data_IF_804643566654
#
_entry.id   IF_804643566654
#
_cell.length_a   1.000
_cell.length_b   1.000
_cell.length_c   1.000
_cell.angle_alpha   90.00
_cell.angle_beta   90.00
_cell.angle_gamma   90.00
#
_symmetry.space_group_name_H-M   'P 1'
#
loop_
_entity.id
_entity.type
_entity.pdbx_description
1 polymer ?
#
# COMPACT_ATOMS: atom_id res chain seq x y z
N UNK A 1 -86.89 -38.70 -16.54
CA UNK A 1 -86.33 -37.72 -16.86
C UNK A 1 -84.34 -37.14 -16.28
N UNK A 2 -83.59 -37.66 -16.66
CA UNK A 2 -82.19 -37.59 -15.40
C UNK A 2 -81.42 -36.47 -16.11
N UNK A 3 -81.57 -35.11 -14.77
CA UNK A 3 -80.60 -34.46 -15.10
C UNK A 3 -79.08 -34.69 -14.63
N UNK A 4 -78.41 -34.30 -16.10
CA UNK A 4 -76.84 -34.51 -15.34
C UNK A 4 -76.41 -33.67 -14.52
N UNK A 5 -75.85 -33.48 -13.21
CA UNK A 5 -74.95 -33.03 -12.61
C UNK A 5 -73.23 -32.96 -13.27
N UNK A 6 -72.39 -31.62 -13.49
CA UNK A 6 -71.50 -31.53 -14.14
C UNK A 6 -70.66 -30.89 -12.85
N UNK A 7 -69.40 -32.01 -12.25
CA UNK A 7 -68.68 -31.45 -11.36
C UNK A 7 -67.67 -30.75 -12.23
N UNK A 8 -67.24 -29.73 -11.56
CA UNK A 8 -66.14 -28.76 -12.35
C UNK A 8 -65.13 -29.01 -10.86
N UNK A 9 -63.83 -30.38 -11.24
CA UNK A 9 -62.84 -29.66 -10.43
C UNK A 9 -61.88 -28.96 -10.85
N UNK A 10 -61.69 -27.97 -9.68
CA UNK A 10 -60.81 -26.95 -9.49
C UNK A 10 -59.32 -27.64 -9.14
N UNK A 11 -58.44 -27.27 -10.23
CA UNK A 11 -57.25 -27.46 -9.54
C UNK A 11 -56.29 -26.30 -9.30
N UNK A 12 -55.88 -26.69 -8.09
CA UNK A 12 -55.06 -25.24 -7.46
C UNK A 12 -53.70 -25.60 -7.49
N UNK A 13 -53.11 -25.41 -8.97
CA UNK A 13 -51.65 -25.41 -9.08
C UNK A 13 -50.84 -24.24 -8.10
N UNK A 14 -50.53 -24.86 -7.16
CA UNK A 14 -49.34 -24.10 -6.13
C UNK A 14 -48.37 -24.33 -6.87
N UNK A 15 -47.68 -23.09 -7.58
CA UNK A 15 -46.45 -22.48 -7.76
C UNK A 15 -45.63 -22.60 -6.35
N UNK A 16 -44.83 -23.08 -5.66
CA UNK A 16 -43.68 -23.27 -4.69
C UNK A 16 -42.37 -22.32 -5.84
N UNK A 17 -42.50 -21.50 -6.16
CA UNK A 17 -41.29 -20.59 -6.18
C UNK A 17 -40.17 -21.57 -5.22
N UNK A 18 -39.73 -22.51 -5.61
CA UNK A 18 -38.23 -22.76 -4.76
C UNK A 18 -36.97 -21.64 -5.07
N UNK A 19 -36.70 -20.41 -4.15
CA UNK A 19 -36.04 -19.18 -4.37
C UNK A 19 -34.61 -20.81 -4.58
N UNK A 20 -33.75 -20.22 -5.39
CA UNK A 20 -32.35 -20.60 -5.31
C UNK A 20 -31.57 -20.53 -4.09
N UNK A 21 -30.73 -21.42 -3.42
CA UNK A 21 -30.00 -20.95 -2.38
C UNK A 21 -28.71 -19.98 -2.88
N UNK A 22 -28.49 -19.96 -4.53
CA UNK A 22 -27.47 -18.81 -4.81
C UNK A 22 -28.00 -17.43 -4.96
N UNK A 23 -29.91 -17.27 -4.80
CA UNK A 23 -29.92 -16.03 -5.17
C UNK A 23 -30.50 -15.13 -3.95
N UNK A 24 -30.00 -15.92 -2.71
CA UNK A 24 -29.85 -15.82 -0.85
C UNK A 24 -28.58 -15.48 -0.78
N UNK A 25 -28.10 -16.27 -0.83
CA UNK A 25 -26.43 -15.93 -0.97
C UNK A 25 -25.93 -14.60 -1.56
N UNK A 26 -26.42 -14.00 -3.00
CA UNK A 26 -26.12 -13.17 -3.63
C UNK A 26 -26.79 -11.79 -2.78
N UNK A 27 -28.08 -11.78 -2.57
CA UNK A 27 -28.46 -11.27 -1.47
C UNK A 27 -27.58 -10.46 -0.25
N UNK A 28 -26.70 -11.77 0.41
CA UNK A 28 -26.31 -11.36 1.18
C UNK A 28 -25.03 -10.32 1.09
N UNK A 29 -24.31 -10.83 0.10
CA UNK A 29 -23.23 -10.49 -0.78
C UNK A 29 -23.63 -8.98 -1.00
N UNK A 30 -24.59 -8.60 -1.63
CA UNK A 30 -24.78 -7.11 -1.88
C UNK A 30 -25.06 -5.85 -0.42
N UNK A 31 -25.14 -6.73 0.48
CA UNK A 31 -24.95 -5.66 1.53
C UNK A 31 -23.81 -5.40 2.33
N UNK A 32 -22.87 -6.41 2.04
CA UNK A 32 -21.84 -6.43 2.66
C UNK A 32 -20.57 -4.79 2.19
N UNK A 33 -20.05 -4.44 3.67
CA UNK A 33 -18.83 -3.57 3.46
C UNK A 33 -17.68 -3.49 3.63
N UNK A 34 -16.74 -3.25 3.03
CA UNK A 34 -14.95 -3.44 3.58
C UNK A 34 -14.55 -2.36 3.48
N UNK A 35 -14.00 -1.89 4.84
CA UNK A 35 -13.28 -0.43 4.78
C UNK A 35 -11.81 -1.11 4.86
N UNK A 36 -11.04 -0.86 3.71
CA UNK A 36 -9.16 -1.40 4.02
C UNK A 36 -8.72 0.20 4.90
N UNK A 37 -8.12 0.20 5.82
CA UNK A 37 -7.51 1.15 6.52
C UNK A 37 -5.83 0.78 6.42
N UNK A 38 -5.27 1.57 5.56
CA UNK A 38 -3.42 1.53 5.83
C UNK A 38 -3.12 2.75 6.63
N UNK A 39 -2.46 2.17 7.28
CA UNK A 39 -1.39 3.26 8.50
C UNK A 39 -0.06 2.79 7.66
N UNK A 40 0.74 3.90 7.20
CA UNK A 40 2.03 4.36 6.47
C UNK A 40 3.04 3.59 7.71
N UNK A 41 3.85 2.60 7.38
CA UNK A 41 4.93 2.05 8.06
C UNK A 41 4.72 1.87 9.32
N UNK A 42 3.61 1.64 9.72
CA UNK A 42 3.15 0.71 10.87
C UNK A 42 3.54 -0.56 11.20
N UNK A 43 4.93 -1.11 11.65
CA UNK A 43 5.34 -2.23 11.79
C UNK A 43 4.03 -3.06 12.60
N UNK A 44 4.98 -4.32 12.31
CA UNK A 44 3.97 -5.25 13.01
C UNK A 44 4.17 -4.98 14.48
N UNK A 45 5.33 -5.62 14.90
CA UNK A 45 5.78 -5.69 16.65
C UNK A 45 5.25 -4.25 17.54
N UNK A 46 5.13 -2.97 16.86
CA UNK A 46 4.63 -2.06 17.43
C UNK A 46 3.10 -2.50 17.94
N UNK A 47 1.90 -3.28 17.64
CA UNK A 47 1.01 -3.85 18.33
C UNK A 47 0.99 -4.05 19.31
N UNK A 48 2.05 -5.33 19.49
CA UNK A 48 2.93 -6.13 20.65
C UNK A 48 3.30 -5.33 21.63
N UNK A 49 3.91 -3.76 21.52
CA UNK A 49 4.79 -3.12 22.32
C UNK A 49 3.94 -2.18 23.59
N UNK A 50 3.85 -2.92 24.78
CA UNK A 50 2.89 -2.28 25.71
C UNK A 50 3.06 -0.04 25.66
N UNK A 51 4.11 -0.26 25.25
CA UNK A 51 4.33 1.71 25.60
C UNK A 51 3.38 2.28 24.29
N UNK A 52 2.70 1.60 23.44
CA UNK A 52 2.29 2.46 22.14
C UNK A 52 0.83 1.98 23.02
N UNK A 53 0.15 3.54 22.74
CA UNK A 53 -1.27 3.55 23.20
C UNK A 53 -2.64 3.31 21.63
N UNK A 54 -2.93 1.67 21.63
CA UNK A 54 -3.37 1.40 20.65
C UNK A 54 -4.99 0.72 21.03
N UNK A 55 -5.68 1.44 22.17
CA UNK A 55 -7.03 1.12 22.33
C UNK A 55 -8.04 0.62 20.78
N UNK A 56 -7.97 1.23 19.89
CA UNK A 56 -9.05 0.79 19.06
C UNK A 56 -8.56 -0.11 17.97
N UNK A 57 -6.98 -0.35 17.62
CA UNK A 57 -6.39 -0.74 17.25
C UNK A 57 -6.42 -2.47 17.89
N UNK A 58 -5.77 -2.34 18.97
CA UNK A 58 -5.96 -3.79 19.92
C UNK A 58 -7.64 -4.11 19.87
N UNK A 59 -8.34 -3.65 20.10
CA UNK A 59 -10.05 -3.62 20.26
C UNK A 59 -10.13 -4.21 19.17
N UNK A 60 -9.93 -3.98 18.01
CA UNK A 60 -9.95 -4.70 16.21
C UNK A 60 -9.58 -6.43 16.48
N UNK A 61 -7.74 -6.19 17.09
CA UNK A 61 -7.25 -7.27 17.26
C UNK A 61 -7.73 -8.32 18.04
N UNK A 62 -8.74 -8.27 18.99
CA UNK A 62 -9.75 -8.82 19.97
C UNK A 62 -10.34 -9.41 19.37
N UNK A 63 -11.43 -8.78 18.86
CA UNK A 63 -12.45 -8.77 18.06
C UNK A 63 -12.59 -9.33 17.13
N UNK A 64 -11.67 -9.70 16.30
CA UNK A 64 -11.37 -10.25 15.16
C UNK A 64 -10.10 -11.03 14.89
N UNK A 65 -9.36 -10.72 13.60
CA UNK A 65 -8.03 -12.14 13.46
C UNK A 65 -6.88 -11.10 13.31
N UNK A 66 -6.25 -10.91 14.06
CA UNK A 66 -4.42 -10.67 13.94
C UNK A 66 -3.41 -11.43 13.20
N UNK A 67 -2.94 -10.66 12.20
CA UNK A 67 -1.58 -11.67 12.12
C UNK A 67 -0.23 -11.92 12.95
N UNK A 68 0.15 -13.00 13.89
CA UNK A 68 1.02 -12.78 14.83
C UNK A 68 2.53 -12.13 14.31
N UNK A 69 2.91 -11.01 14.85
CA UNK A 69 4.07 -10.66 14.37
C UNK A 69 4.47 -9.89 12.85
N UNK A 70 3.12 -9.80 12.29
CA UNK A 70 2.88 -8.93 11.26
C UNK A 70 3.01 -9.78 10.00
N UNK A 71 2.38 -9.39 9.25
CA UNK A 71 2.05 -9.95 7.67
C UNK A 71 4.01 -9.65 6.81
N UNK A 72 4.04 -10.47 5.78
CA UNK A 72 5.61 -10.45 4.76
C UNK A 72 4.71 -8.85 3.93
N UNK A 73 5.67 -8.05 3.80
CA UNK A 73 5.38 -7.11 2.55
C UNK A 73 6.17 -7.79 1.49
N UNK A 74 5.68 -6.70 0.19
CA UNK A 74 6.44 -6.87 -1.18
C UNK A 74 7.89 -6.63 -1.51
N UNK A 75 8.80 -6.89 -1.87
CA UNK A 75 10.22 -6.04 -2.37
C UNK A 75 9.77 -5.17 -3.44
N UNK A 76 10.40 -4.02 -3.12
CA UNK A 76 10.84 -3.12 -2.38
C UNK A 76 9.97 -3.10 -1.01
N UNK A 77 10.28 -2.85 0.16
CA UNK A 77 9.30 -2.68 1.15
C UNK A 77 9.24 -1.28 1.37
N UNK A 78 8.21 -0.40 0.33
CA UNK A 78 8.08 0.89 -0.03
C UNK A 78 6.85 0.69 -0.46
N UNK A 79 5.89 2.31 -0.46
CA UNK A 79 4.92 2.74 0.05
C UNK A 79 3.81 2.48 -1.39
N UNK A 80 4.00 3.02 -2.33
CA UNK A 80 3.31 2.48 -3.56
C UNK A 80 2.90 1.57 -4.37
N UNK A 81 4.79 0.80 -4.21
CA UNK A 81 4.61 -0.70 -4.43
C UNK A 81 3.31 -1.87 -3.60
N UNK A 82 3.54 -1.55 -2.19
CA UNK A 82 3.08 -2.76 -1.20
C UNK A 82 1.86 -2.11 -1.32
N UNK A 83 1.39 -0.65 -1.43
CA UNK A 83 -0.10 -0.42 -1.56
C UNK A 83 -0.52 -0.96 -2.93
N UNK A 84 -0.39 -0.98 -3.81
CA UNK A 84 -1.01 -1.80 -5.16
C UNK A 84 -0.68 -3.19 -4.56
N UNK A 85 0.12 -3.75 -4.52
CA UNK A 85 -0.02 -5.37 -3.75
C UNK A 85 -1.07 -5.61 -2.73
N UNK A 86 -1.57 -4.75 -2.11
CA UNK A 86 -2.61 -5.10 -1.16
C UNK A 86 -3.94 -5.24 -2.31
N UNK A 87 -3.70 -4.48 -2.92
CA UNK A 87 -5.59 -3.85 -4.07
C UNK A 87 -5.25 -5.19 -5.05
N UNK A 88 -3.97 -5.42 -5.38
CA UNK A 88 -3.78 -6.45 -6.59
C UNK A 88 -3.92 -7.78 -6.47
N UNK A 89 -3.00 -7.74 -5.19
CA UNK A 89 -2.74 -9.37 -4.90
C UNK A 89 -1.70 -10.00 -5.24
N UNK A 90 -0.95 -8.65 -6.25
CA UNK A 90 0.29 -9.46 -7.02
C UNK A 90 1.55 -8.65 -6.51
N UNK A 91 2.95 -9.08 -6.91
CA UNK A 91 3.85 -8.54 -6.42
C UNK A 91 3.97 -7.48 -7.32
N UNK A 92 4.81 -6.39 -7.11
CA UNK A 92 5.48 -5.27 -8.01
C UNK A 92 6.06 -5.41 -9.47
N UNK A 93 6.91 -6.65 -9.60
CA UNK A 93 7.26 -7.10 -10.89
C UNK A 93 6.41 -7.60 -11.68
N UNK A 94 4.80 -7.60 -10.84
CA UNK A 94 3.94 -8.30 -11.64
C UNK A 94 2.67 -6.84 -12.43
N UNK A 95 2.57 -6.46 -11.20
CA UNK A 95 1.89 -5.32 -11.43
C UNK A 95 2.01 -3.96 -11.36
N UNK A 96 3.14 -3.39 -11.63
CA UNK A 96 4.61 -2.56 -12.72
C UNK A 96 4.95 -1.56 -11.67
N UNK A 97 4.40 -1.46 -10.72
CA UNK A 97 4.82 0.01 -9.85
C UNK A 97 5.35 -0.69 -9.11
N UNK A 98 7.18 -0.30 -9.17
CA UNK A 98 8.50 -0.40 -8.53
C UNK A 98 9.33 0.32 -7.46
N UNK A 99 8.14 1.76 -7.46
CA UNK A 99 8.89 2.77 -6.39
C UNK A 99 7.97 3.40 -6.28
N UNK A 100 8.10 4.90 -5.70
CA UNK A 100 6.82 5.91 -5.34
C UNK A 100 7.03 6.58 -6.65
N UNK A 101 6.51 6.10 -7.92
CA UNK A 101 6.21 6.73 -9.32
C UNK A 101 6.87 5.51 -10.25
N UNK A 102 6.72 5.99 -11.45
CA UNK A 102 7.67 5.65 -12.70
C UNK A 102 9.14 5.71 -12.72
N UNK A 103 9.86 4.84 -13.16
CA UNK A 103 11.74 4.71 -13.11
C UNK A 103 11.90 5.50 -14.50
N UNK A 104 12.17 6.45 -14.92
CA UNK A 104 12.14 7.03 -16.49
C UNK A 104 13.91 6.97 -16.65
N UNK A 105 14.06 5.96 -17.40
CA UNK A 105 15.41 6.20 -18.07
C UNK A 105 15.40 7.06 -19.23
N UNK A 106 16.05 8.03 -19.39
CA UNK A 106 16.65 9.32 -20.13
C UNK A 106 17.13 9.00 -21.28
N UNK A 107 17.72 7.83 -21.07
CA UNK A 107 18.89 7.31 -22.69
C UNK A 107 20.78 7.55 -22.02
N UNK A 108 21.21 7.35 -23.12
CA UNK A 108 22.90 7.70 -22.49
C UNK A 108 23.41 8.60 -22.05
N UNK A 109 24.02 8.00 -20.86
CA UNK A 109 24.79 9.45 -19.81
C UNK A 109 23.50 10.13 -18.87
N UNK A 110 22.00 9.96 -19.25
CA UNK A 110 20.97 11.19 -18.65
C UNK A 110 20.37 9.91 -17.10
N UNK A 111 20.61 10.20 -16.00
CA UNK A 111 20.08 9.19 -15.09
C UNK A 111 19.20 9.45 -14.86
N UNK A 112 18.47 8.39 -14.52
CA UNK A 112 17.01 7.66 -14.23
C UNK A 112 16.44 8.76 -12.99
N UNK A 113 14.98 8.78 -13.48
CA UNK A 113 14.20 9.70 -12.15
C UNK A 113 12.50 9.34 -12.15
N UNK A 114 12.49 9.16 -10.72
CA UNK A 114 11.45 8.58 -10.45
C UNK A 114 10.08 10.16 -10.94
N UNK A 115 9.15 9.61 -11.35
CA UNK A 115 8.01 10.32 -12.04
C UNK A 115 7.02 10.04 -11.21
N UNK A 116 6.34 10.56 -10.19
CA UNK A 116 5.25 10.51 -9.15
C UNK A 116 3.95 11.17 -9.88
N UNK A 117 4.32 12.04 -10.74
CA UNK A 117 3.07 12.63 -11.61
C UNK A 117 2.51 12.04 -12.75
N UNK A 118 1.95 10.89 -12.33
CA UNK A 118 1.20 9.81 -13.61
C UNK A 118 -0.05 9.30 -13.11
N UNK A 119 -1.11 9.08 -14.00
CA UNK A 119 -2.21 8.56 -13.78
C UNK A 119 -2.04 7.06 -13.52
N UNK A 120 -3.02 6.45 -12.45
CA UNK A 120 -3.56 4.92 -12.42
C UNK A 120 -2.70 4.05 -13.62
N UNK A 121 -2.96 4.50 -14.96
CA UNK A 121 -3.13 3.97 -16.27
C UNK A 121 -1.60 3.58 -16.31
N UNK A 122 -0.79 4.57 -15.88
CA UNK A 122 0.54 4.51 -16.28
C UNK A 122 1.07 3.41 -15.32
N UNK A 123 0.31 3.42 -14.45
CA UNK A 123 1.49 2.77 -13.52
C UNK A 123 0.73 1.54 -12.93
N UNK A 124 -0.40 1.03 -12.96
CA UNK A 124 -0.50 -0.45 -12.51
C UNK A 124 -0.98 -0.85 -13.89
N UNK A 125 -0.69 -1.91 -13.83
CA UNK A 125 -0.40 -2.62 -15.37
C UNK A 125 -1.60 -4.36 -15.02
N UNK A 126 -2.32 -3.87 -14.42
CA UNK A 126 -3.64 -5.37 -13.63
C UNK A 126 -4.36 -4.51 -13.31
N UNK A 127 -6.07 -5.08 -13.41
CA UNK A 127 -6.76 -5.16 -12.63
C UNK A 127 -6.49 -4.97 -11.25
N UNK A 128 -7.54 -3.85 -10.16
CA UNK A 128 -7.40 -3.93 -9.02
C UNK A 128 -8.53 -4.20 -8.25
N UNK A 129 -9.00 -4.59 -7.13
CA UNK A 129 -9.69 -5.06 -6.20
C UNK A 129 -10.98 -4.66 -6.55
N UNK A 130 -10.50 -2.99 -6.46
CA UNK A 130 -11.48 -1.86 -6.76
C UNK A 130 -12.05 -1.60 -8.48
N UNK A 131 -11.40 -1.74 -9.41
CA UNK A 131 -11.63 -2.24 -10.59
C UNK A 131 -12.63 -3.28 -10.83
N UNK A 132 -12.73 -4.26 -10.18
CA UNK A 132 -13.14 -5.82 -10.13
C UNK A 132 -14.65 -5.39 -9.52
N UNK A 133 -14.74 -4.56 -8.39
CA UNK A 133 -15.87 -4.29 -7.46
C UNK A 133 -16.66 -3.08 -7.85
N UNK A 134 -16.38 -2.22 -8.60
CA UNK A 134 -16.61 -0.86 -9.61
C UNK A 134 -17.71 -2.04 -10.76
N UNK A 135 -16.91 -2.78 -11.51
CA UNK A 135 -17.20 -3.49 -13.03
C UNK A 135 -18.48 -4.41 -12.19
N UNK A 136 -18.54 -4.67 -11.01
CA UNK A 136 -19.73 -5.57 -10.11
C UNK A 136 -21.11 -4.48 -10.00
N UNK A 137 -20.86 -3.15 -10.19
CA UNK A 137 -22.00 -2.72 -9.93
C UNK A 137 -21.62 -1.91 -8.15
N UNK A 138 -20.80 -2.07 -7.21
CA UNK A 138 -20.74 -1.94 -5.87
C UNK A 138 -19.81 -0.54 -6.55
N UNK A 139 -20.32 0.19 -5.15
CA UNK A 139 -19.69 1.57 -4.93
C UNK A 139 -18.51 1.38 -4.67
N UNK A 140 -17.63 2.29 -5.32
CA UNK A 140 -16.09 1.92 -4.27
C UNK A 140 -16.05 3.53 -4.22
N UNK A 141 -15.05 3.55 -2.78
CA UNK A 141 -13.88 5.03 -2.66
C UNK A 141 -13.14 4.79 -1.83
N UNK A 142 -12.38 6.16 -2.24
CA UNK A 142 -10.91 5.72 -2.04
C UNK A 142 -10.32 7.25 -1.32
N UNK A 143 -9.26 7.74 -0.51
CA UNK A 143 -8.85 8.43 0.52
C UNK A 143 -7.46 8.27 0.82
N UNK A 144 -6.45 9.32 0.30
CA UNK A 144 -5.36 9.38 -0.10
C UNK A 144 -4.33 8.23 -0.34
N UNK A 145 -5.44 6.93 -1.37
CA UNK A 145 -4.46 5.80 -1.78
C UNK A 145 -3.36 5.73 -2.76
N UNK A 146 -2.51 5.67 -2.98
CA UNK A 146 -1.79 6.10 -3.89
C UNK A 146 -2.35 5.20 -5.18
N UNK A 147 -1.49 5.43 -6.40
CA UNK A 147 -1.68 4.89 -7.41
C UNK A 147 -2.85 5.16 -8.32
N UNK A 148 -4.02 5.83 -7.84
CA UNK A 148 -5.04 6.23 -8.13
C UNK A 148 -6.16 7.20 -9.04
N UNK A 149 -5.03 8.44 -9.59
CA UNK A 149 -5.04 9.14 -10.35
C UNK A 149 -6.02 9.11 -11.52
N UNK A 150 -7.22 9.63 -11.78
CA UNK A 150 -8.41 9.44 -12.89
C UNK A 150 -8.57 8.06 -13.06
N UNK A 151 -8.82 6.71 -11.84
CA UNK A 151 -9.01 6.24 -11.60
C UNK A 151 -10.48 6.15 -12.20
N UNK A 152 -11.20 5.03 -13.39
CA UNK A 152 -12.78 5.08 -13.41
C UNK A 152 -13.27 4.32 -12.32
N UNK A 153 -12.38 3.59 -11.46
CA UNK A 153 -12.61 2.47 -10.58
C UNK A 153 -13.22 3.26 -9.40
N UNK A 154 -13.69 4.14 -9.13
CA UNK A 154 -14.38 5.16 -7.84
C UNK A 154 -15.52 6.09 -8.05
N UNK A 155 -16.23 5.54 -7.19
CA UNK A 155 -17.13 6.86 -7.16
C UNK A 155 -17.04 8.32 -6.38
N UNK A 156 -15.83 7.97 -5.45
CA UNK A 156 -15.46 9.16 -5.14
C UNK A 156 -13.83 8.50 -4.24
N UNK A 157 -13.29 9.63 -4.53
CA UNK A 157 -11.75 9.84 -5.06
C UNK A 157 -10.77 11.49 -4.23
N UNK A 158 -10.17 10.57 -3.75
CA UNK A 158 -9.17 12.22 -3.22
C UNK A 158 -7.47 11.17 -2.64
N UNK A 159 -7.09 11.24 -4.24
CA UNK A 159 -5.50 10.47 -4.41
C UNK A 159 -4.30 11.00 -3.75
N UNK A 160 -3.58 10.19 -3.61
CA UNK A 160 -2.13 10.41 -2.71
C UNK A 160 -1.53 10.44 -3.98
N UNK A 161 -1.50 11.65 -4.31
CA UNK A 161 -0.72 12.32 -6.25
C UNK A 161 -0.05 13.92 -5.54
N UNK A 162 0.81 14.43 -5.93
CA UNK A 162 1.02 15.81 -6.57
C UNK A 162 -0.04 16.32 -7.42
N UNK A 163 -0.79 17.26 -6.19
CA UNK A 163 -1.83 18.25 -6.46
C UNK A 163 -3.12 17.73 -6.64
N UNK A 164 -3.16 16.51 -5.50
CA UNK A 164 -4.38 15.81 -4.92
C UNK A 164 -5.85 16.43 -5.33
N UNK A 165 -5.78 17.62 -4.71
CA UNK A 165 -7.49 18.22 -5.20
C UNK A 165 -7.53 18.65 -5.97
N UNK A 166 -6.92 18.73 -7.37
CA UNK A 166 -6.84 18.63 -8.76
C UNK A 166 -7.68 17.45 -9.10
N UNK A 167 -7.55 16.63 -8.55
CA UNK A 167 -8.12 14.94 -9.29
C UNK A 167 -8.98 14.40 -8.08
N UNK A 168 -9.03 15.11 -7.19
CA UNK A 168 -10.47 14.74 -6.16
C UNK A 168 -11.67 14.87 -6.52
N UNK A 169 -12.59 14.54 -6.43
CA UNK A 169 -14.15 14.07 -7.28
C UNK A 169 -14.61 15.31 -6.47
N UNK A 170 -15.16 16.31 -7.78
CA UNK A 170 -15.70 17.82 -7.63
C UNK A 170 -16.54 18.20 -6.44
N UNK A 171 -17.50 16.74 -6.11
CA UNK A 171 -18.63 16.88 -5.51
C UNK A 171 -18.24 16.56 -4.03
N UNK A 172 -16.75 15.83 -3.74
CA UNK A 172 -16.83 15.64 -2.63
C UNK A 172 -15.49 16.87 -1.86
N UNK A 173 -14.89 17.17 -2.77
CA UNK A 173 -13.92 18.21 -2.43
C UNK A 173 -15.44 19.33 -2.28
N UNK A 174 -15.67 20.16 -3.31
CA UNK A 174 -17.05 21.07 -2.58
C UNK A 174 -17.49 20.44 -0.99
N UNK A 175 -17.99 19.34 -0.58
CA UNK A 175 -18.73 18.94 0.42
C UNK A 175 -17.69 19.35 1.51
N UNK A 176 -16.22 18.67 1.38
CA UNK A 176 -15.25 18.94 2.21
C UNK A 176 -14.36 20.51 2.29
N UNK A 177 -15.32 21.35 2.15
CA UNK A 177 -15.20 22.93 1.81
C UNK A 177 -16.32 23.55 2.74
N UNK A 178 -17.55 23.13 2.52
CA UNK A 178 -18.75 23.42 3.16
C UNK A 178 -19.03 22.82 4.32
N UNK A 179 -17.88 21.91 4.75
CA UNK A 179 -17.27 21.67 6.23
C UNK A 179 -16.42 22.07 6.63
N UNK A 180 -15.60 23.10 6.11
CA UNK A 180 -14.28 23.34 6.40
C UNK A 180 -13.39 22.54 7.15
N UNK A 181 -13.57 21.53 6.08
CA UNK A 181 -12.20 20.41 6.28
C UNK A 181 -11.08 20.96 5.36
N UNK A 182 -11.85 21.53 4.42
CA UNK A 182 -10.97 21.99 3.41
C UNK A 182 -11.41 23.70 3.58
N UNK A 183 -10.17 24.68 3.37
CA UNK A 183 -10.41 25.56 3.07
C UNK A 183 -10.48 26.65 2.22
N UNK A 184 -10.28 25.85 1.30
CA UNK A 184 -10.37 26.43 -0.33
C UNK A 184 -9.78 24.76 -1.48
N UNK A 185 -10.32 25.53 -3.13
CA UNK A 185 -10.06 24.55 -3.96
C UNK A 185 -8.33 24.62 -3.96
N UNK A 186 -7.52 25.49 -3.32
CA UNK A 186 -6.19 26.05 -3.69
C UNK A 186 -5.32 25.09 -2.97
N UNK A 187 -4.57 24.36 -4.09
CA UNK A 187 -3.25 23.29 -3.82
C UNK A 187 -2.07 23.67 -2.62
N UNK A 188 -2.29 24.98 -2.63
CA UNK A 188 -1.12 25.34 -1.62
C UNK A 188 -1.23 25.67 -0.33
N UNK A 189 -2.98 25.93 -0.12
CA UNK A 189 -3.51 25.86 0.91
C UNK A 189 -3.42 24.70 1.54
N UNK A 190 -3.94 23.46 0.99
CA UNK A 190 -3.64 22.20 1.32
C UNK A 190 -2.35 21.63 1.95
N UNK A 191 -1.46 21.77 0.83
CA UNK A 191 0.43 21.57 1.27
C UNK A 191 0.73 22.08 2.29
N UNK A 192 0.42 23.62 2.84
CA UNK A 192 0.64 24.54 4.06
C UNK A 192 -0.23 23.57 4.96
N UNK A 193 -0.85 22.51 5.14
CA UNK A 193 -1.59 21.87 6.30
C UNK A 193 -0.26 20.73 6.67
N UNK A 194 -0.08 21.04 8.25
CA UNK A 194 0.80 19.64 8.70
C UNK A 194 0.40 18.36 8.22
N UNK A 195 1.02 17.28 8.48
CA UNK A 195 1.23 15.49 7.95
C UNK A 195 0.03 15.37 8.72
N UNK A 196 -0.07 15.83 9.96
CA UNK A 196 -1.24 15.29 11.61
C UNK A 196 -2.45 15.76 11.05
N UNK A 197 -2.56 17.44 10.26
CA UNK A 197 -3.49 17.98 9.83
C UNK A 197 -4.12 17.19 8.58
N UNK A 198 -3.54 16.64 7.88
CA UNK A 198 -3.83 16.12 6.80
C UNK A 198 -4.27 14.60 7.11
N UNK A 199 -4.03 13.66 7.76
CA UNK A 199 -4.46 12.59 8.24
C UNK A 199 -5.84 13.04 9.10
N UNK A 200 -5.74 14.12 9.64
CA UNK A 200 -8.02 14.79 10.09
C UNK A 200 -8.12 15.04 8.90
N UNK A 201 -7.59 15.46 8.17
CA UNK A 201 -9.01 15.79 6.53
C UNK A 201 -9.06 14.77 6.23
N UNK A 202 -8.16 13.64 5.78
CA UNK A 202 -8.39 12.03 5.14
C UNK A 202 -9.39 11.55 6.53
N UNK A 203 -9.06 11.65 7.14
CA UNK A 203 -9.98 10.37 8.48
C UNK A 203 -11.43 11.36 8.32
N UNK A 204 -11.78 12.09 8.33
CA UNK A 204 -12.63 13.16 8.27
C UNK A 204 -13.39 12.64 6.42
N UNK A 205 -12.60 12.93 5.53
CA UNK A 205 -13.28 12.68 4.18
C UNK A 205 -14.14 11.27 4.11
N UNK A 206 -13.31 10.19 4.58
CA UNK A 206 -13.50 8.87 4.76
C UNK A 206 -14.85 8.75 5.38
N UNK A 207 -14.97 9.47 6.92
CA UNK A 207 -15.92 9.16 7.83
C UNK A 207 -17.11 9.61 7.42
N UNK A 208 -16.92 11.19 6.30
CA UNK A 208 -18.04 11.73 5.33
C UNK A 208 -18.93 10.34 4.42
N UNK A 209 -17.50 10.31 3.39
CA UNK A 209 -18.07 9.25 2.40
C UNK A 209 -18.86 7.77 3.08
N UNK A 210 -18.25 7.84 3.92
CA UNK A 210 -18.95 6.36 4.92
C UNK A 210 -20.28 6.73 5.31
N UNK A 211 -20.69 7.94 6.01
CA UNK A 211 -21.82 8.34 6.57
C UNK A 211 -22.74 8.49 5.56
N UNK A 212 -22.44 9.50 4.21
CA UNK A 212 -23.20 9.72 3.48
C UNK A 212 -23.45 8.85 2.13
N UNK A 213 -22.94 8.33 1.81
CA UNK A 213 -22.73 7.05 0.53
C UNK A 213 -22.86 5.41 0.92
N UNK A 214 -22.38 5.01 1.92
CA UNK A 214 -21.87 3.45 2.27
C UNK A 214 -21.44 3.12 1.35
N UNK A 215 -20.19 3.07 0.58
CA UNK A 215 -19.35 2.38 -0.34
C UNK A 215 -19.54 0.93 0.09
N UNK A 216 -19.63 0.00 -0.78
CA UNK A 216 -19.15 -1.79 -0.47
C UNK A 216 -17.91 -1.62 -0.58
N UNK A 217 -17.03 -1.02 -0.97
CA UNK A 217 -15.63 -0.95 -0.47
C UNK A 217 -14.63 0.72 -0.65
N UNK A 218 -14.29 0.69 0.39
CA UNK A 218 -13.67 2.02 0.97
C UNK A 218 -11.91 1.73 1.12
N UNK A 219 -11.30 2.70 0.99
CA UNK A 219 -9.40 2.70 0.47
C UNK A 219 -9.36 3.68 1.46
N UNK A 220 -8.50 3.88 2.56
CA UNK A 220 -8.14 4.94 3.65
C UNK A 220 -6.73 4.30 3.64
N UNK A 221 -5.87 5.43 3.20
CA UNK A 221 -4.31 5.28 3.79
C UNK A 221 -4.07 6.87 4.63
N UNK A 222 -2.81 6.66 6.01
CA UNK A 222 -2.98 7.81 6.70
C UNK A 222 -1.23 7.55 6.80
N UNK A 223 -0.55 8.83 6.53
CA UNK A 223 0.24 9.02 6.60
C UNK A 223 1.56 9.47 7.56
N UNK A 224 0.98 10.44 8.52
CA UNK A 224 1.90 10.97 9.46
C UNK A 224 2.40 9.78 10.19
N UNK A 225 2.27 8.68 10.51
CA UNK A 225 3.13 7.54 11.28
C UNK A 225 4.09 7.26 10.43
N UNK A 226 4.50 6.48 9.31
CA UNK A 226 5.52 6.98 8.85
C UNK A 226 6.84 8.60 8.59
N UNK A 227 5.67 9.59 7.68
CA UNK A 227 6.33 10.53 8.27
C UNK A 227 7.12 11.06 9.63
N UNK A 228 6.74 10.61 10.66
CA UNK A 228 7.23 10.45 11.88
C UNK A 228 8.35 9.71 12.01
N UNK A 229 8.12 8.59 12.04
CA UNK A 229 9.01 7.06 12.12
C UNK A 229 10.26 7.86 10.79
N UNK A 230 9.97 8.40 10.06
CA UNK A 230 11.57 9.11 9.11
C UNK A 230 12.24 10.12 9.76
N UNK A 231 12.09 10.99 10.74
CA UNK A 231 12.13 12.01 11.68
C UNK A 231 12.87 11.33 12.44
N UNK A 232 12.13 11.10 13.39
CA UNK A 232 12.44 10.39 14.53
C UNK A 232 12.58 8.97 15.30
N UNK A 233 12.82 8.01 14.11
CA UNK A 233 12.44 6.41 14.64
C UNK A 233 11.06 5.97 14.90
N UNK A 234 10.94 5.09 14.83
CA UNK A 234 10.13 4.25 14.81
C UNK A 234 9.75 3.73 16.33
N UNK A 235 10.49 3.65 17.61
CA UNK A 235 10.31 2.90 18.90
C UNK A 235 10.27 4.06 20.04
N UNK A 236 10.27 5.96 19.41
CA UNK A 236 10.28 7.26 20.24
C UNK A 236 9.07 7.46 20.64
N UNK A 237 9.68 8.37 21.57
CA UNK A 237 8.06 9.08 22.30
C UNK A 237 7.29 9.98 21.46
N UNK A 238 8.07 10.38 20.29
CA UNK A 238 7.39 11.07 19.12
C UNK A 238 6.24 9.95 18.14
N UNK A 239 6.81 9.25 17.75
CA UNK A 239 6.15 7.77 17.50
C UNK A 239 5.11 6.85 18.01
N UNK A 240 5.40 6.77 19.33
CA UNK A 240 4.13 6.49 20.13
C UNK A 240 3.10 7.20 20.20
N UNK A 241 3.17 8.75 20.05
CA UNK A 241 2.14 9.63 19.55
C UNK A 241 1.74 9.28 18.48
N UNK A 242 2.43 9.70 17.41
CA UNK A 242 1.86 9.46 16.40
C UNK A 242 0.84 8.16 16.41
N UNK A 243 1.74 6.93 16.49
CA UNK A 243 1.03 6.00 16.70
C UNK A 243 -0.25 6.10 16.85
N UNK A 244 -0.55 6.21 18.17
CA UNK A 244 -1.27 6.77 19.19
C UNK A 244 -2.87 7.71 18.31
N UNK A 245 -2.33 8.76 17.28
CA UNK A 245 -2.84 9.47 16.79
C UNK A 245 -3.68 9.10 15.09
N UNK A 246 -2.89 7.97 14.68
CA UNK A 246 -3.65 7.18 13.67
C UNK A 246 -4.57 6.27 14.60
N UNK A 247 -4.60 5.54 16.15
CA UNK A 247 -5.25 5.09 16.50
C UNK A 247 -6.75 5.38 16.86
N UNK A 248 -6.54 7.04 17.26
CA UNK A 248 -7.95 7.83 17.26
C UNK A 248 -8.43 7.90 15.82
N UNK A 249 -7.85 8.18 14.63
CA UNK A 249 -8.10 8.06 13.39
C UNK A 249 -8.63 6.61 13.15
N UNK A 250 -8.34 5.69 13.43
CA UNK A 250 -9.10 4.38 12.91
C UNK A 250 -10.63 4.40 14.26
N UNK A 251 -10.66 5.02 15.29
CA UNK A 251 -11.51 4.95 16.12
C UNK A 251 -12.85 6.11 15.34
N UNK A 252 -12.45 7.12 14.78
CA UNK A 252 -13.59 8.23 14.71
C UNK A 252 -13.69 7.06 13.34
N UNK A 253 -13.52 6.50 12.32
CA UNK A 253 -13.39 5.42 11.06
C UNK A 253 -14.67 4.66 11.52
N UNK A 254 -14.65 4.14 13.06
CA UNK A 254 -15.39 3.04 13.41
C UNK A 254 -16.66 3.61 13.97
N UNK A 255 -16.69 5.21 14.62
CA UNK A 255 -18.00 5.66 14.91
C UNK A 255 -18.44 5.89 13.86
N UNK A 256 -17.77 6.45 12.55
CA UNK A 256 -18.76 6.61 10.92
C UNK A 256 -19.50 5.57 10.91
N UNK A 257 -18.62 4.11 10.91
CA UNK A 257 -19.37 2.89 10.52
C UNK A 257 -20.70 2.65 11.28
N UNK A 258 -20.65 3.09 12.66
CA UNK A 258 -21.48 2.52 13.70
C UNK A 258 -22.60 3.74 13.39
N UNK A 259 -22.68 5.18 13.10
CA UNK A 259 -23.22 6.47 12.68
C UNK A 259 -23.77 5.87 11.31
N UNK A 260 -23.48 5.13 10.18
CA UNK A 260 -23.48 4.60 9.07
C UNK A 260 -25.19 3.70 9.48
N UNK A 261 -25.44 2.74 10.53
CA UNK A 261 -25.80 1.89 10.98
C UNK A 261 -25.22 0.52 9.93
N UNK A 262 -24.21 0.38 9.47
CA UNK A 262 -23.64 -0.73 8.78
C UNK A 262 -22.84 -1.67 9.31
N UNK A 263 -22.26 -1.48 10.84
CA UNK A 263 -21.55 -2.06 11.67
C UNK A 263 -21.79 -3.47 11.36
N UNK A 264 -22.62 -4.25 11.54
CA UNK A 264 -22.99 -6.10 11.47
C UNK A 264 -22.93 -6.10 10.16
N UNK A 265 -23.02 -5.41 8.53
CA UNK A 265 -22.30 -5.47 7.73
C UNK A 265 -21.19 -4.94 7.04
N UNK A 266 -20.27 -4.88 7.76
CA UNK A 266 -18.66 -4.60 7.87
C UNK A 266 -17.64 -5.10 8.29
N UNK A 267 -16.72 -5.57 7.06
CA UNK A 267 -15.87 -6.12 7.41
C UNK A 267 -14.31 -4.95 7.49
N UNK A 268 -13.79 -4.52 8.58
CA UNK A 268 -12.53 -3.76 8.76
C UNK A 268 -11.30 -4.35 8.77
N UNK A 269 -10.44 -3.96 7.59
CA UNK A 269 -9.49 -4.61 7.20
C UNK A 269 -8.20 -3.28 7.47
N UNK A 270 -7.81 -3.34 8.86
CA UNK A 270 -6.84 -2.87 8.92
C UNK A 270 -5.36 -3.57 8.98
N UNK A 271 -4.38 -2.53 8.17
CA UNK A 271 -3.14 -2.98 7.51
C UNK A 271 -1.82 -1.82 7.44
N UNK A 272 -0.95 -2.15 7.43
CA UNK A 272 0.60 -1.42 6.81
C UNK A 272 0.79 -1.91 5.66
N UNK A 273 1.63 -0.88 4.97
CA UNK A 273 1.74 -1.28 3.50
C UNK A 273 3.68 -1.71 3.85
N UNK A 274 4.52 -1.42 4.62
CA UNK A 274 5.80 -2.03 5.12
C UNK A 274 5.66 -1.75 6.83
N UNK A 275 7.02 -2.49 7.36
CA UNK A 275 7.11 -1.92 8.91
C UNK A 275 8.25 -0.70 8.62
N UNK A 276 9.06 -0.80 9.61
CA UNK A 276 10.12 0.64 9.83
C UNK A 276 11.73 -0.20 10.71
N UNK A 277 13.12 0.57 10.61
CA UNK A 277 13.87 0.32 11.39
C UNK A 277 14.27 1.46 11.56
N UNK A 278 15.12 1.44 12.20
CA UNK A 278 16.92 2.68 12.62
C UNK A 278 17.56 2.56 11.70
N UNK A 279 17.98 4.24 10.96
CA UNK A 279 19.17 3.81 9.94
C UNK A 279 20.41 5.31 10.56
N UNK A 280 20.78 5.32 11.62
CA UNK A 280 21.65 6.52 11.99
C UNK A 280 23.05 6.34 10.99
N UNK A 281 23.16 5.41 10.31
CA UNK A 281 24.44 5.94 8.91
C UNK A 281 23.51 5.85 7.77
N UNK A 282 24.25 6.00 6.87
CA UNK A 282 23.93 5.70 5.25
C UNK A 282 25.04 5.19 4.56
N UNK A 283 24.81 4.24 3.69
CA UNK A 283 25.79 3.96 2.51
C UNK A 283 25.06 4.96 1.35
N UNK A 284 26.46 6.01 0.46
CA UNK A 284 26.06 6.82 -0.26
C UNK A 284 27.35 6.59 -1.42
N UNK A 285 26.22 5.15 -2.06
CA UNK A 285 26.70 4.95 -3.51
C UNK A 285 27.46 5.24 -4.75
N UNK A 286 26.56 7.16 -5.16
CA UNK A 286 26.97 7.62 -5.84
C UNK A 286 28.17 8.15 -5.76
N UNK A 287 28.54 8.51 -3.96
CA UNK A 287 30.10 8.93 -3.90
C UNK A 287 31.03 8.59 -4.33
N UNK A 288 30.59 6.53 -4.18
CA UNK A 288 32.12 5.82 -4.89
C UNK A 288 31.50 5.42 -6.09
N UNK A 289 31.10 5.93 -6.97
CA UNK A 289 30.87 5.82 -8.10
C UNK A 289 31.58 7.18 -9.08
N UNK A 290 30.86 8.00 -8.30
CA UNK A 290 31.99 9.64 -8.78
C UNK A 290 33.01 9.24 -8.57
N UNK A 291 33.64 8.95 -7.47
CA UNK A 291 34.75 8.47 -7.60
C UNK A 291 35.60 7.21 -8.11
N UNK A 292 35.12 6.47 -8.45
CA UNK A 292 35.22 6.05 -9.85
C UNK A 292 35.42 6.29 -11.46
N UNK A 293 34.74 8.01 -11.73
CA UNK A 293 34.21 8.06 -12.88
C UNK A 293 33.31 7.76 -13.91
N UNK A 294 32.41 6.86 -12.76
CA UNK A 294 31.01 6.51 -13.44
C UNK A 294 30.16 7.77 -13.54
N UNK A 295 30.19 8.55 -12.41
CA UNK A 295 28.79 9.67 -12.87
C UNK A 295 29.99 10.75 -12.44
N UNK A 296 29.40 11.89 -13.18
CA UNK A 296 30.11 13.79 -12.46
C UNK A 296 28.59 14.50 -12.05
N UNK A 297 28.70 15.15 -11.05
CA UNK A 297 28.23 15.68 -10.55
C UNK A 297 28.47 17.66 -10.47
N UNK A 298 27.66 18.33 -10.67
CA UNK A 298 27.91 19.62 -10.33
C UNK A 298 27.15 20.46 -9.35
N UNK A 299 27.29 21.88 -8.57
CA UNK A 299 26.83 21.95 -7.63
C UNK A 299 25.86 20.91 -6.78
N UNK A 300 26.48 19.87 -6.21
CA UNK A 300 25.65 18.78 -5.39
C UNK A 300 24.79 18.07 -6.13
N UNK A 301 24.56 18.19 -7.20
CA UNK A 301 23.18 17.23 -8.32
C UNK A 301 24.08 16.00 -9.44
N UNK A 302 23.35 15.50 -9.50
CA UNK A 302 24.12 14.50 -10.22
C UNK A 302 23.20 14.94 -11.76
N UNK A 303 24.59 15.29 -12.42
CA UNK A 303 23.94 15.64 -13.69
C UNK A 303 24.37 14.38 -15.26
N UNK A 304 25.48 14.31 -15.23
CA UNK A 304 25.25 12.75 -15.98
C UNK A 304 25.95 11.38 -15.28
N UNK A 305 25.35 9.91 -15.60
CA UNK A 305 26.40 8.76 -15.34
C UNK A 305 26.00 8.10 -16.44
N UNK A 306 27.36 6.99 -16.50
CA UNK A 306 27.16 5.62 -17.12
C UNK A 306 26.71 4.91 -15.83
N UNK A 307 26.94 4.86 -14.55
CA UNK A 307 26.04 4.38 -13.36
C UNK A 307 25.80 5.30 -12.26
N UNK A 308 24.30 5.10 -11.87
CA UNK A 308 24.15 5.73 -10.43
C UNK A 308 22.86 5.26 -9.71
N UNK A 309 22.87 5.01 -8.82
CA UNK A 309 22.02 4.69 -7.99
C UNK A 309 20.56 5.66 -7.47
N UNK A 310 19.72 4.78 -7.63
CA UNK A 310 18.50 5.71 -7.28
C UNK A 310 17.87 4.42 -5.63
N UNK A 311 18.05 5.58 -4.78
CA UNK A 311 17.70 4.96 -3.61
C UNK A 311 16.33 4.64 -2.97
N UNK A 312 15.99 3.23 -2.67
CA UNK A 312 14.27 3.08 -2.17
C UNK A 312 14.87 2.86 -0.63
N UNK A 313 15.39 3.27 -0.16
CA UNK A 313 15.38 3.21 1.74
C UNK A 313 16.70 2.52 1.48
N UNK A 314 16.55 1.00 2.40
CA UNK A 314 17.28 -0.12 2.72
C UNK A 314 18.01 -0.59 1.69
N UNK A 315 16.97 -0.39 0.24
CA UNK A 315 18.22 -1.17 -1.18
C UNK A 315 18.37 0.44 -2.19
N UNK A 316 19.17 0.35 -2.60
CA UNK A 316 19.28 0.88 -3.73
C UNK A 316 18.96 0.42 -5.47
N UNK A 317 18.53 0.95 -5.56
CA UNK A 317 18.39 0.48 -7.55
C UNK A 317 19.55 1.25 -8.39
N UNK A 318 20.42 0.42 -9.21
CA UNK A 318 21.59 0.40 -9.45
C UNK A 318 21.08 0.52 -11.10
N UNK A 319 21.21 1.59 -12.06
CA UNK A 319 20.82 1.59 -13.39
C UNK A 319 22.54 1.76 -14.18
N UNK A 320 22.55 1.45 -15.21
CA UNK A 320 23.52 1.81 -16.21
C UNK A 320 22.98 2.20 -17.52
N UNK A 321 22.90 3.26 -17.97
CA UNK A 321 22.30 4.29 -19.21
C UNK A 321 22.44 3.86 -20.29
N UNK A 322 23.40 3.03 -20.41
CA UNK A 322 24.02 2.40 -21.63
C UNK A 322 23.64 1.28 -21.88
N UNK A 323 22.38 0.89 -22.37
CA UNK A 323 21.85 -0.94 -22.43
C UNK A 323 22.68 -2.18 -23.27
N UNK A 324 24.25 -1.74 -23.77
CA UNK A 324 24.91 -2.67 -24.67
C UNK A 324 26.08 -2.87 -23.92
N UNK A 325 26.19 -1.79 -22.54
CA UNK A 325 27.63 -2.45 -21.29
C UNK A 325 26.63 -2.63 -20.37
N UNK A 326 25.57 -2.85 -20.08
CA UNK A 326 24.85 -3.10 -18.82
C UNK A 326 25.21 -4.05 -18.14
N UNK A 327 25.34 -4.95 -18.53
CA UNK A 327 25.82 -5.98 -17.58
C UNK A 327 27.20 -6.09 -17.23
N UNK A 328 28.13 -5.99 -17.97
CA UNK A 328 29.39 -5.65 -17.39
C UNK A 328 29.67 -4.67 -16.39
N UNK A 329 28.95 -3.40 -16.75
CA UNK A 329 29.05 -2.24 -15.65
C UNK A 329 28.24 -2.39 -14.25
N UNK A 330 27.01 -3.72 -14.22
CA UNK A 330 26.53 -3.95 -13.20
C UNK A 330 27.53 -4.63 -12.49
N UNK A 331 28.72 -5.78 -13.49
CA UNK A 331 29.31 -6.92 -12.84
C UNK A 331 30.58 -6.30 -11.93
N UNK A 332 31.19 -5.21 -12.76
CA UNK A 332 32.24 -4.24 -12.28
C UNK A 332 31.75 -3.18 -10.96
N UNK A 333 30.68 -2.71 -10.80
CA UNK A 333 30.25 -2.06 -10.05
C UNK A 333 29.88 -3.06 -8.84
N UNK A 334 29.46 -4.34 -9.12
CA UNK A 334 29.19 -5.28 -8.08
C UNK A 334 30.94 -5.74 -7.08
N UNK A 335 31.78 -5.64 -7.80
CA UNK A 335 33.17 -5.90 -7.51
C UNK A 335 33.40 -4.36 -6.92
N UNK A 336 33.01 -3.28 -7.11
CA UNK A 336 33.36 -2.05 -6.53
C UNK A 336 32.37 -1.68 -4.67
N UNK A 337 31.35 -2.68 -4.49
CA UNK A 337 30.52 -2.79 -3.71
C UNK A 337 30.75 -3.81 -2.49
N UNK A 338 30.96 -4.97 -3.19
CA UNK A 338 30.61 -5.67 -2.28
C UNK A 338 32.18 -5.59 -1.29
N UNK A 339 32.03 -6.00 -0.03
CA UNK A 339 32.91 -5.96 0.74
C UNK A 339 32.85 -4.73 1.66
N UNK A 340 32.65 -3.84 1.35
CA UNK A 340 32.37 -2.48 1.81
C UNK A 340 31.56 -2.14 3.34
N UNK A 341 31.56 -1.74 3.83
CA UNK A 341 31.05 -1.20 4.68
C UNK A 341 29.57 -0.80 4.99
N UNK A 342 28.90 -1.57 5.40
CA UNK A 342 27.32 -0.63 5.38
C UNK A 342 26.44 -1.44 4.18
N UNK A 343 27.19 -2.35 3.23
CA UNK A 343 27.13 -2.78 2.14
C UNK A 343 26.59 -4.43 2.78
N UNK A 344 25.22 -4.76 2.62
CA UNK A 344 25.03 -6.33 3.02
C UNK A 344 25.10 -7.12 1.68
N UNK A 345 25.09 -6.87 0.76
CA UNK A 345 24.47 -7.94 -0.81
C UNK A 345 24.40 -6.90 -1.81
N UNK A 346 24.37 -7.78 -3.04
CA UNK A 346 24.49 -6.74 -4.44
C UNK A 346 23.97 -7.94 -5.85
N UNK A 347 22.71 -8.01 -5.46
CA UNK A 347 21.80 -8.82 -6.52
C UNK A 347 22.23 -8.32 -8.12
N UNK A 348 22.60 -9.17 -8.67
CA UNK A 348 22.29 -8.69 -10.32
C UNK A 348 20.81 -9.93 -11.03
N UNK A 349 21.24 -9.68 -11.91
CA UNK A 349 19.46 -9.92 -12.55
C UNK A 349 19.16 -11.80 -12.48
N UNK A 350 20.32 -12.29 -12.34
CA UNK A 350 19.86 -13.82 -12.13
C UNK A 350 19.35 -13.94 -10.51
N UNK A 351 19.52 -13.03 -9.52
CA UNK A 351 19.00 -13.19 -8.23
C UNK A 351 17.60 -12.46 -7.93
N UNK A 352 17.22 -11.62 -9.05
CA UNK A 352 16.38 -11.03 -9.67
C UNK A 352 15.06 -11.64 -8.40
N UNK A 353 14.69 -12.97 -8.87
CA UNK A 353 13.79 -13.93 -8.65
C UNK A 353 13.40 -13.68 -6.91
N UNK A 354 14.66 -13.77 -6.50
CA UNK A 354 15.09 -13.41 -4.93
C UNK A 354 14.17 -12.48 -4.20
N UNK A 355 13.40 -10.92 -4.92
CA UNK A 355 12.95 -9.89 -4.95
C UNK A 355 11.54 -9.77 -5.80
N UNK A 356 11.17 -10.81 -6.49
CA UNK A 356 10.13 -10.73 -7.25
C UNK A 356 10.21 -10.40 -8.58
N UNK A 357 11.34 -9.88 -8.96
CA UNK A 357 11.41 -8.93 -9.96
C UNK A 357 11.56 -9.64 -11.38
N UNK A 358 11.07 -8.91 -12.72
CA UNK A 358 11.37 -9.79 -13.54
C UNK A 358 13.34 -9.24 -14.40
N UNK A 359 13.73 -9.85 -15.16
CA UNK A 359 14.79 -9.34 -15.62
C UNK A 359 15.03 -8.16 -16.54
N UNK A 360 16.07 -7.55 -16.28
CA UNK A 360 15.77 -6.14 -16.86
C UNK A 360 15.49 -5.58 -17.87
N UNK A 361 16.00 -7.12 -18.81
CA UNK A 361 15.15 -6.93 -20.60
C UNK A 361 13.61 -6.73 -20.61
N UNK A 362 12.85 -7.19 -19.69
CA UNK A 362 11.37 -7.76 -19.61
C UNK A 362 10.58 -6.12 -19.26
N UNK A 363 11.54 -5.32 -18.17
CA UNK A 363 10.90 -4.43 -18.25
C UNK A 363 11.87 -3.33 -17.95
N UNK A 364 11.54 -2.12 -18.19
CA UNK A 364 13.06 -1.05 -18.33
C UNK A 364 12.86 -0.33 -17.28
N UNK A 365 12.04 -0.41 -16.03
CA UNK A 365 12.11 0.16 -15.15
C UNK A 365 12.88 -0.27 -14.36
N UNK A 366 12.37 -2.15 -14.04
CA UNK A 366 13.22 -2.84 -13.29
C UNK A 366 14.89 -2.42 -13.27
N UNK A 367 15.66 -2.31 -12.44
CA UNK A 367 17.05 -1.82 -12.47
C UNK A 367 18.54 -2.94 -12.73
N UNK A 368 19.68 -2.49 -13.40
CA UNK A 368 19.95 -3.64 -13.73
C UNK A 368 21.33 -4.23 -12.41
N UNK A 369 20.81 -3.10 -11.26
CA UNK A 369 21.32 -4.38 -10.49
C UNK A 369 20.59 -3.87 -9.02
N UNK A 370 20.75 -4.34 -7.70
CA UNK A 370 20.70 -3.77 -6.30
C UNK A 370 21.44 -3.66 -5.73
N UNK A 371 21.81 -2.87 -4.92
CA UNK A 371 22.91 -2.80 -3.68
C UNK A 371 21.76 -3.18 -2.37
N UNK A 372 22.51 -3.62 -1.45
CA UNK A 372 21.32 -3.74 -0.41
C UNK A 372 22.06 -3.65 0.66
N UNK A 373 21.66 -2.74 1.46
CA UNK A 373 22.07 -2.07 3.19
C UNK A 373 22.01 -3.04 4.03
N UNK A 374 23.27 -3.09 4.92
CA UNK A 374 23.20 -3.93 6.00
C UNK A 374 22.10 -3.17 7.29
N UNK A 375 21.55 -3.69 8.01
CA UNK A 375 20.82 -3.08 9.08
C UNK A 375 21.64 -2.03 9.59
N UNK A 376 21.01 -1.12 10.21
CA UNK A 376 21.08 0.15 10.46
C UNK A 376 21.92 1.40 9.55
N UNK A 377 22.13 0.70 8.53
CA UNK A 377 22.31 1.58 7.24
C UNK A 377 21.18 2.04 6.28
N UNK A 378 20.80 3.14 5.86
CA UNK A 378 19.87 3.72 4.72
C UNK A 378 21.04 3.74 3.78
N UNK A 379 20.05 4.12 2.61
CA UNK A 379 20.71 4.26 1.17
C UNK A 379 20.75 5.82 0.55
N UNK A 380 21.63 6.51 0.82
CA UNK A 380 21.46 7.52 0.24
C UNK A 380 21.74 7.78 -1.32
N UNK A 381 20.50 8.92 -2.26
CA UNK A 381 21.31 9.39 -3.37
C UNK A 381 22.17 10.45 -3.09
N UNK A 382 22.94 11.08 -2.48
CA UNK A 382 23.47 12.07 -2.34
C UNK A 382 24.83 11.78 -2.87
N UNK A 383 25.56 12.64 -3.81
CA UNK A 383 26.63 12.70 -4.92
C UNK A 383 27.75 13.55 -4.24
N UNK A 384 27.73 14.32 -3.07
CA UNK A 384 28.22 14.95 -2.15
C UNK A 384 29.64 13.98 -0.92
N UNK A 385 30.76 14.36 -0.68
CA UNK A 385 31.32 14.25 0.50
C UNK A 385 32.87 13.24 0.05
N UNK A 386 32.86 12.61 0.38
CA UNK A 386 34.41 11.72 0.45
C UNK A 386 34.49 10.24 0.87
N UNK A 387 33.24 10.10 0.96
CA UNK A 387 33.51 8.67 2.01
C UNK A 387 31.97 7.83 2.05
N UNK A 388 31.86 6.48 1.65
CA UNK A 388 31.15 6.06 1.12
C UNK A 388 29.90 6.02 2.62
N UNK A 389 30.46 5.63 3.62
CA UNK A 389 29.56 5.82 4.83
C UNK A 389 29.56 7.25 5.26
N UNK A 390 28.62 7.61 5.92
CA UNK A 390 28.20 8.62 6.71
C UNK A 390 27.35 8.57 7.60
N UNK A 391 27.27 9.32 8.08
CA UNK A 391 25.97 9.73 9.34
C UNK A 391 24.50 9.86 8.39
N UNK A 392 23.25 9.66 9.21
CA UNK A 392 22.01 9.94 8.17
C UNK A 392 22.01 11.21 8.37
N UNK A 393 22.83 12.44 8.84
CA UNK A 393 22.85 13.78 8.60
C UNK A 393 23.46 14.40 7.67
N UNK A 394 24.86 13.82 7.92
CA UNK A 394 25.72 14.02 6.52
C UNK A 394 25.42 13.83 5.10
N UNK A 395 24.46 12.22 5.52
CA UNK A 395 24.13 11.83 4.26
C UNK A 395 22.85 12.21 3.47
N UNK A 396 22.47 13.16 4.31
CA UNK A 396 21.23 13.75 4.07
C UNK A 396 19.77 12.83 4.19
N UNK A 397 19.93 11.54 4.98
CA UNK A 397 18.79 10.77 4.76
C UNK A 397 18.17 11.11 5.71
N UNK A 398 17.05 10.13 6.57
CA UNK A 398 16.22 10.42 7.68
C UNK A 398 16.49 9.52 8.80
N UNK A 399 16.51 9.43 9.64
CA UNK A 399 16.96 8.85 10.67
C UNK A 399 16.20 7.24 11.23
N UNK A 400 15.14 6.91 10.47
CA UNK A 400 14.58 6.19 10.22
C UNK A 400 14.07 6.01 8.80
N UNK A 401 13.67 4.55 8.64
CA UNK A 401 13.98 4.08 7.21
C UNK A 401 12.71 2.81 7.33
N UNK A 402 12.47 2.85 5.20
CA UNK A 402 12.06 1.25 5.19
C UNK A 402 13.00 0.72 4.08
N UNK A 403 11.59 -0.41 3.22
CA UNK A 403 12.49 -0.06 1.62
C UNK A 403 13.37 -1.29 1.73
N UNK A 404 14.25 -1.77 2.94
CA UNK A 404 15.06 -3.36 2.85
C UNK A 404 14.50 -4.21 2.51
N UNK A 405 15.15 -5.20 2.28
CA UNK A 405 14.26 -6.85 2.01
C UNK A 405 13.06 -7.29 3.05
N UNK A 406 12.17 -7.74 1.69
CA UNK A 406 10.88 -7.99 2.66
C UNK A 406 10.86 -9.14 3.89
N UNK A 407 12.13 -10.21 3.78
CA UNK A 407 12.90 -10.92 4.49
C UNK A 407 13.02 -10.47 5.99
N UNK A 408 13.32 -9.24 5.94
CA UNK A 408 14.10 -8.77 7.42
C UNK A 408 12.72 -8.51 8.15
N UNK A 409 12.34 -9.35 9.38
CA UNK A 409 11.46 -9.15 10.18
C UNK A 409 10.76 -7.37 10.87
N UNK A 410 11.56 -6.71 10.49
CA UNK A 410 11.61 -5.09 10.73
C UNK A 410 10.66 -4.75 9.75
N UNK A 411 10.46 -5.45 8.68
CA UNK A 411 9.54 -5.27 7.43
C UNK A 411 8.24 -5.51 7.46
N UNK A 412 8.16 -6.08 8.34
CA UNK A 412 6.60 -6.61 8.78
C UNK A 412 5.63 -6.04 9.17
N UNK A 413 4.59 -5.84 8.23
CA UNK A 413 3.13 -4.76 8.48
C UNK A 413 2.22 -5.40 9.61
N UNK A 414 1.61 -4.35 10.43
CA UNK A 414 0.44 -5.39 10.40
C UNK A 414 -0.41 -5.34 9.81
N UNK A 415 -1.20 -6.39 10.40
CA UNK A 415 -2.53 -6.60 9.68
C UNK A 415 -3.63 -7.43 10.64
N UNK A 416 -4.63 -6.64 10.77
CA UNK A 416 -5.65 -7.10 11.78
C UNK A 416 -7.00 -7.09 10.74
N UNK A 417 -7.89 -8.23 10.49
CA UNK A 417 -9.09 -8.08 10.43
C UNK A 417 -10.36 -8.29 11.41
N UNK A 418 -11.40 -7.30 11.06
CA UNK A 418 -12.61 -7.70 12.12
C UNK A 418 -13.73 -7.24 11.40
N UNK A 419 -14.52 -7.58 12.24
CA UNK A 419 -16.38 -7.19 11.48
C UNK A 419 -17.06 -8.43 11.29
N UNK A 420 -17.93 -7.79 10.52
CA UNK A 420 -18.44 -9.57 9.56
C UNK A 420 -18.28 -9.84 8.99
N UNK A 421 -18.24 -11.72 9.29
CA UNK A 421 -17.71 -12.92 8.46
C UNK A 421 -16.07 -12.83 9.43
N UNK A 422 -15.92 -11.79 10.27
CA UNK A 422 -14.46 -12.61 10.32
C UNK A 422 -14.76 -13.39 11.84
N UNK A 423 -14.22 -14.09 12.28
CA UNK A 423 -13.99 -15.05 13.63
C UNK A 423 -13.33 -14.22 14.67
N UNK A 424 -13.68 -14.10 16.24
CA UNK A 424 -13.12 -13.34 16.90
C UNK A 424 -11.93 -14.22 17.43
N UNK A 425 -10.61 -13.50 18.19
CA UNK A 425 -9.81 -13.86 18.68
C UNK A 425 -9.14 -14.77 17.69
N UNK A 426 -9.21 -14.74 16.91
CA UNK A 426 -8.27 -15.68 15.74
C UNK A 426 -6.93 -14.88 15.72
N UNK A 427 -5.63 -16.15 15.56
CA UNK A 427 -4.05 -15.84 14.78
C UNK A 427 -3.92 -16.49 14.18
N UNK A 428 -3.55 -15.58 13.00
CA UNK A 428 -3.08 -16.26 11.70
C UNK A 428 -1.37 -15.97 11.64
N UNK A 429 -0.36 -17.05 11.19
CA UNK A 429 0.43 -17.42 10.82
C UNK A 429 0.92 -17.30 9.55
N UNK A 430 2.42 -16.29 9.20
CA UNK A 430 2.51 -15.84 8.27
C UNK A 430 2.13 -16.24 6.92
N UNK A 431 1.01 -15.09 6.56
CA UNK A 431 1.11 -14.30 5.42
C UNK A 431 2.04 -13.22 4.33
N UNK A 432 1.33 -13.59 3.38
CA UNK A 432 1.77 -12.33 2.67
C UNK A 432 0.90 -11.45 1.99
N UNK A 433 0.74 -9.93 1.86
CA UNK A 433 0.28 -8.96 1.52
C UNK A 433 -0.47 -9.04 0.08
N UNK A 434 -0.11 -10.06 -0.72
CA UNK A 434 -0.47 -10.52 -1.63
C UNK A 434 -2.01 -11.31 -1.48
N UNK A 435 -2.54 -11.68 -0.13
CA UNK A 435 -3.52 -12.51 0.16
C UNK A 435 -4.58 -10.90 0.29
N UNK A 436 -4.16 -9.70 0.74
CA UNK A 436 -5.59 -8.82 0.94
C UNK A 436 -6.41 -8.75 0.01
N UNK A 437 -5.91 -8.12 -1.08
CA UNK A 437 -7.19 -8.29 -2.47
C UNK A 437 -7.84 -9.90 -2.62
N UNK A 438 -7.71 -11.16 -2.84
CA UNK A 438 -8.42 -12.08 -2.91
C UNK A 438 -8.96 -12.10 -1.76
N UNK A 439 -9.11 -11.83 -0.58
CA UNK A 439 -9.54 -11.60 0.76
C UNK A 439 -10.86 -10.61 1.13
N UNK A 440 -10.60 -9.83 0.30
CA UNK A 440 -11.50 -8.59 0.11
C UNK A 440 -12.20 -8.94 -1.16
N UNK A 441 -12.38 -9.32 -2.02
CA UNK A 441 -12.86 -9.89 -3.02
C UNK A 441 -13.93 -10.96 -2.39
N UNK A 442 -13.20 -11.86 -1.97
CA UNK A 442 -13.74 -13.04 -0.71
C UNK A 442 -15.18 -12.78 -0.14
N UNK A 443 -14.48 -11.67 0.77
CA UNK A 443 -15.77 -10.69 1.66
C UNK A 443 -17.02 -10.15 1.19
N UNK A 444 -16.82 -9.66 -0.34
CA UNK A 444 -17.85 -9.15 -1.07
C UNK A 444 -18.22 -10.00 -2.29
N UNK A 445 -18.11 -11.03 -2.17
CA UNK A 445 -18.62 -11.65 -2.96
C UNK A 445 -17.79 -12.23 -4.43
N UNK A 446 -17.07 -11.54 -4.50
CA UNK A 446 -16.23 -11.12 -6.23
C UNK A 446 -15.41 -12.31 -6.76
N UNK A 447 -15.37 -12.58 -7.96
CA UNK A 447 -14.63 -13.61 -8.50
C UNK A 447 -13.68 -12.64 -8.56
N UNK A 448 -12.41 -12.98 -8.27
CA UNK A 448 -11.04 -12.46 -8.30
C UNK A 448 -9.55 -13.31 -9.13
N UNK A 449 -9.35 -13.78 -9.68
CA UNK A 449 -8.31 -14.89 -10.31
C UNK A 449 -7.03 -14.25 -10.78
N UNK A 450 -6.70 -13.18 -10.57
CA UNK A 450 -6.00 -12.30 -10.85
C UNK A 450 -4.79 -12.60 -9.60
N UNK A 451 -4.55 -12.66 -8.15
CA UNK A 451 -3.96 -12.39 -7.16
C UNK A 451 -3.22 -13.83 -7.16
N UNK A 452 -1.95 -13.38 -7.16
CA UNK A 452 -0.85 -14.98 -6.70
C UNK A 452 -0.83 -15.26 -5.42
N UNK A 453 -1.35 -14.77 -4.31
CA UNK A 453 -2.05 -15.23 -2.82
C UNK A 453 -3.45 -15.77 -2.77
N UNK A 454 -4.08 -16.16 -1.68
CA UNK A 454 -4.83 -17.05 -1.41
C UNK A 454 -5.68 -15.83 -0.62
N UNK A 455 -7.10 -15.90 -0.46
CA UNK A 455 -7.65 -15.47 0.61
C UNK A 455 -7.69 -15.89 1.85
N UNK A 456 -7.63 -15.18 2.71
CA UNK A 456 -7.17 -15.45 4.16
C UNK A 456 -8.35 -16.27 5.26
N UNK A 457 -8.80 -17.55 4.42
CA UNK A 457 -9.45 -18.44 4.56
C UNK A 457 -9.61 -18.70 6.59
N UNK A 458 -8.52 -18.88 6.88
CA UNK A 458 -8.26 -19.38 8.48
C UNK A 458 -8.99 -17.63 9.53
N UNK A 459 -9.18 -16.56 8.57
CA UNK A 459 -10.08 -15.22 9.44
C UNK A 459 -11.25 -15.35 8.92
N UNK A 460 -12.05 -16.52 8.52
CA UNK A 460 -13.80 -16.71 8.26
C UNK A 460 -13.75 -17.33 9.44
N UNK A 461 -15.23 -16.89 9.62
CA UNK A 461 -16.73 -17.33 10.32
C UNK A 461 -17.42 -18.91 8.85
N UNK A 462 -17.49 -19.98 9.70
CA UNK A 462 -17.84 -21.21 9.11
C UNK A 462 -18.74 -20.60 8.05
N UNK A 463 -19.54 -19.30 8.01
CA UNK A 463 -20.35 -19.17 7.45
C UNK A 463 -20.02 -18.26 5.80
N UNK A 464 -18.94 -18.11 6.29
CA UNK A 464 -18.45 -17.11 4.77
C UNK A 464 -17.80 -17.89 3.52
N UNK A 465 -18.70 -18.07 2.78
CA UNK A 465 -18.07 -18.89 1.60
C UNK A 465 -18.54 -20.56 1.48
N UNK A 466 -20.00 -20.56 1.50
CA UNK A 466 -20.52 -21.68 1.26
C UNK A 466 -21.14 -21.58 0.12
#
# INVERSE_FOLDING_TARGET
MLSRKQWYFNVAVLITASLSPWALAQSDAADRHVVLISIDGFAGYLVDDPKVPLPNIRYLAKEGCIVDGGMTVSDPSVTWPNHTTLVTGLKPGRHGVLANGVLVRGGIGVPVKIDSNRDKMDLVQVPTIADVAHAAGLRTAEVNWPCTRNSESFDDQFPDVPNSLEYTTPRLRTELIEKGLLRDESQASFRSVSVVGLDYVWTEAACHLIRQRKPHLTLVHLLNNDATHHRRGAQTQDSYTANAYADMCVGRILDAIDDAGIRETTTVILVADHGFTLTPKAIRPNVLLRKAGLLTAEGGELTQAEVHVVPEGGVGYVYCTNPATAAERAAYVQKLFLGQEGVADFLLPDRFNEVGFPHPRENKQVPDAIVVAKDGYGVSGNVTGETLVATYQEARTALGSHGFLAKSPKMKAMCILSGAGIRPGGKIQEIDNTAIAPTIARLLGLKYDYAEGQPLSNAFEPSVGR
#
